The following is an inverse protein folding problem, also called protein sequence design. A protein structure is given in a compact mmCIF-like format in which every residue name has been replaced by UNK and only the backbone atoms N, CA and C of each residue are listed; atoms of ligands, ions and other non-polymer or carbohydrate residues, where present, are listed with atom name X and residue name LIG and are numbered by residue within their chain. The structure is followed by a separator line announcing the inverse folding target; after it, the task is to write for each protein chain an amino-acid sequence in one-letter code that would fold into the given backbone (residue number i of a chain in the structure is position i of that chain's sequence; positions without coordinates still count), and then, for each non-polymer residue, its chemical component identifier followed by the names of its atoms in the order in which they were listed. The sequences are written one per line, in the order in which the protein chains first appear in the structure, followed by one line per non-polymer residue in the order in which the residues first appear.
data_IF_458858445826
#
_entry.id   IF_458858445826
#
_cell.length_a   1.000
_cell.length_b   1.000
_cell.length_c   1.000
_cell.angle_alpha   90.00
_cell.angle_beta   90.00
_cell.angle_gamma   90.00
#
_symmetry.space_group_name_H-M   'P 1'
#
loop_
_entity.id
_entity.type
_entity.pdbx_description
1 polymer ?
#
# COMPACT_ATOMS: atom_id res chain seq x y z
N UNK A 1 -2.57 9.80 -32.87
CA UNK A 1 -1.69 10.94 -32.15
C UNK A 1 -1.21 10.74 -30.62
N UNK A 2 0.30 10.44 -30.66
CA UNK A 2 0.97 10.16 -29.54
C UNK A 2 0.55 11.41 -28.77
N UNK A 3 0.05 11.09 -27.56
CA UNK A 3 -0.08 12.44 -26.42
C UNK A 3 1.00 12.38 -25.64
N UNK A 4 1.82 13.39 -26.44
CA UNK A 4 3.70 13.94 -25.78
C UNK A 4 3.55 14.30 -24.37
N UNK A 5 3.47 12.83 -23.17
CA UNK A 5 3.54 13.32 -21.95
C UNK A 5 4.31 14.34 -21.53
N UNK A 6 3.11 15.59 -21.35
CA UNK A 6 4.03 16.63 -20.86
C UNK A 6 4.93 16.76 -19.25
N UNK A 7 5.85 16.81 -19.08
CA UNK A 7 6.86 16.90 -18.32
C UNK A 7 6.64 17.50 -17.10
N UNK A 8 6.87 17.14 -15.81
CA UNK A 8 6.42 17.70 -14.03
C UNK A 8 6.63 18.85 -14.39
N UNK A 9 7.37 19.77 -14.73
CA UNK A 9 7.72 21.48 -14.72
C UNK A 9 6.81 21.89 -15.40
N UNK A 10 6.09 21.47 -16.61
CA UNK A 10 5.21 22.12 -17.81
C UNK A 10 3.66 21.73 -17.07
N UNK A 11 3.32 20.70 -16.01
CA UNK A 11 2.21 20.89 -15.70
C UNK A 11 1.62 21.59 -13.85
N UNK A 12 3.07 21.58 -12.85
CA UNK A 12 2.86 22.28 -11.97
C UNK A 12 3.20 23.32 -11.54
N UNK A 13 3.31 24.29 -10.89
CA UNK A 13 4.25 25.31 -10.41
C UNK A 13 5.42 24.84 -10.03
N UNK A 14 6.27 25.93 -9.92
CA UNK A 14 7.73 25.40 -9.58
C UNK A 14 8.13 25.17 -8.40
N UNK A 15 7.53 25.19 -7.47
CA UNK A 15 7.60 24.92 -6.00
C UNK A 15 7.25 23.75 -5.71
N UNK A 16 6.01 23.26 -6.39
CA UNK A 16 5.23 21.94 -6.43
C UNK A 16 6.36 21.10 -6.65
N UNK A 17 6.81 21.43 -8.37
CA UNK A 17 7.89 20.84 -8.98
C UNK A 17 8.95 20.15 -8.28
N UNK A 18 9.77 20.76 -7.80
CA UNK A 18 10.39 21.05 -6.47
C UNK A 18 10.50 19.81 -5.87
N UNK A 19 9.26 20.02 -4.99
CA UNK A 19 8.79 19.07 -4.15
C UNK A 19 8.99 17.47 -4.20
N UNK A 20 8.52 17.14 -5.51
CA UNK A 20 8.10 16.08 -5.78
C UNK A 20 9.19 15.91 -6.76
N UNK A 21 9.89 16.31 -7.28
CA UNK A 21 11.75 15.98 -7.35
C UNK A 21 12.69 15.82 -6.29
N UNK A 22 12.13 16.48 -5.08
CA UNK A 22 12.77 15.88 -3.77
C UNK A 22 12.23 14.76 -3.12
N UNK A 23 11.02 14.09 -3.49
CA UNK A 23 10.79 12.92 -2.96
C UNK A 23 11.32 11.92 -4.00
N UNK A 24 11.24 12.11 -5.32
CA UNK A 24 11.65 11.50 -6.36
C UNK A 24 12.95 10.84 -6.06
N UNK A 25 13.79 12.13 -6.21
CA UNK A 25 15.23 11.83 -5.36
C UNK A 25 15.65 10.65 -4.22
N UNK A 26 14.68 10.93 -3.32
CA UNK A 26 14.85 10.20 -2.02
C UNK A 26 14.54 8.76 -2.03
N UNK A 27 13.13 8.64 -2.92
CA UNK A 27 12.61 7.36 -2.95
C UNK A 27 14.16 6.27 -4.27
N UNK A 28 14.50 7.27 -5.33
CA UNK A 28 15.59 7.01 -5.98
C UNK A 28 16.98 6.08 -5.03
N UNK A 29 17.48 7.16 -4.09
CA UNK A 29 18.71 7.29 -3.04
C UNK A 29 18.09 5.65 -2.37
N UNK A 30 16.84 5.02 -2.15
CA UNK A 30 16.66 4.12 -1.02
C UNK A 30 17.06 2.80 -1.18
N UNK A 31 18.07 2.28 -0.88
CA UNK A 31 18.57 0.82 -0.88
C UNK A 31 17.67 0.04 -0.68
N UNK A 32 17.10 -0.47 -1.90
CA UNK A 32 15.66 -1.95 -1.57
C UNK A 32 16.51 -2.45 -2.05
N UNK A 33 16.14 -3.39 -1.12
CA UNK A 33 16.04 -5.14 -2.02
C UNK A 33 15.16 -5.85 -2.44
N UNK A 34 15.31 -7.20 -3.23
CA UNK A 34 14.29 -7.74 -3.66
C UNK A 34 13.60 -6.88 -5.23
N UNK A 35 13.86 -7.75 -6.42
CA UNK A 35 13.59 -7.39 -7.84
C UNK A 35 11.87 -6.26 -7.75
N UNK A 36 10.90 -6.98 -7.14
CA UNK A 36 9.48 -6.29 -7.12
C UNK A 36 9.36 -4.68 -6.44
N UNK A 37 10.33 -4.74 -4.85
CA UNK A 37 9.79 -3.15 -4.32
C UNK A 37 10.73 -2.12 -5.23
N UNK A 38 12.25 -2.62 -6.25
CA UNK A 38 12.94 -2.00 -6.93
C UNK A 38 11.69 -1.56 -8.08
N UNK A 39 11.34 -2.66 -8.64
CA UNK A 39 10.25 -2.33 -9.83
C UNK A 39 8.93 -1.35 -9.50
N UNK A 40 8.63 -1.16 -8.30
CA UNK A 40 7.38 -0.26 -7.86
C UNK A 40 8.40 0.93 -7.54
N UNK A 41 9.17 1.49 -7.02
CA UNK A 41 10.03 2.33 -6.63
C UNK A 41 10.36 3.04 -8.04
N UNK A 42 11.25 2.41 -9.00
CA UNK A 42 11.44 3.44 -10.49
C UNK A 42 10.05 3.65 -10.94
N UNK A 43 9.19 2.95 -10.81
CA UNK A 43 7.50 2.89 -11.90
C UNK A 43 6.52 4.09 -11.02
N UNK A 44 7.24 4.45 -9.49
CA UNK A 44 6.87 5.43 -8.93
C UNK A 44 7.49 6.74 -9.14
N UNK A 45 8.70 6.98 -8.99
CA UNK A 45 9.41 7.90 -9.32
C UNK A 45 9.37 8.11 -11.06
N UNK A 46 9.16 7.60 -12.01
CA UNK A 46 8.99 7.71 -13.57
C UNK A 46 7.02 8.45 -13.52
N UNK A 47 6.44 7.74 -12.69
CA UNK A 47 5.25 8.56 -12.89
C UNK A 47 5.22 9.92 -11.95
N UNK A 48 6.31 10.04 -10.76
CA UNK A 48 6.40 11.30 -10.53
C UNK A 48 6.80 12.43 -11.81
N UNK A 49 7.98 11.86 -12.28
CA UNK A 49 8.36 13.04 -13.46
C UNK A 49 7.33 13.36 -14.63
N UNK A 50 6.54 12.02 -15.26
CA UNK A 50 5.50 12.40 -16.07
C UNK A 50 4.67 13.01 -15.27
N UNK A 51 4.29 13.35 -13.75
CA UNK A 51 2.99 14.19 -13.55
C UNK A 51 2.10 13.06 -13.51
N UNK A 52 2.29 12.12 -13.21
CA UNK A 52 0.95 11.20 -13.11
C UNK A 52 1.12 11.06 -11.53
N UNK A 53 0.66 12.21 -11.20
CA UNK A 53 0.68 11.65 -9.50
C UNK A 53 -0.21 11.00 -8.79
N UNK A 54 -1.50 10.94 -9.07
CA UNK A 54 -2.72 9.76 -8.28
C UNK A 54 -1.89 8.26 -8.93
N UNK A 55 -0.89 8.00 -9.61
CA UNK A 55 -0.69 6.72 -9.77
C UNK A 55 0.72 6.71 -8.95
N UNK A 56 1.61 7.43 -8.95
CA UNK A 56 2.49 7.41 -8.03
C UNK A 56 2.20 6.91 -6.35
N UNK A 57 1.00 7.93 -6.15
CA UNK A 57 0.62 7.65 -4.58
C UNK A 57 -0.02 5.86 -4.74
N UNK A 58 -1.01 6.00 -5.98
CA UNK A 58 -1.73 3.94 -5.88
C UNK A 58 -0.36 3.28 -5.75
N UNK A 59 1.16 3.27 -6.50
CA UNK A 59 1.74 2.43 -7.03
C UNK A 59 2.83 2.76 -5.69
N UNK A 60 2.50 3.54 -4.47
CA UNK A 60 3.60 3.45 -3.16
C UNK A 60 2.74 3.01 -1.73
N UNK A 61 0.93 2.97 -2.10
CA UNK A 61 0.61 2.20 -1.25
C UNK A 61 1.01 0.62 -1.72
N UNK A 62 0.75 -0.05 -3.14
CA UNK A 62 1.04 -1.50 -3.35
C UNK A 62 2.52 -1.70 -2.76
N UNK A 63 3.50 -0.60 -3.02
CA UNK A 63 4.77 -0.71 -2.26
C UNK A 63 4.57 -0.73 -0.98
N UNK A 64 3.58 -0.02 -0.04
CA UNK A 64 3.82 -0.38 1.24
C UNK A 64 2.95 -1.35 2.42
N UNK A 65 2.24 -1.95 1.06
CA UNK A 65 1.71 -2.89 1.71
C UNK A 65 2.52 -4.67 1.66
N UNK A 66 3.40 -4.44 0.19
CA UNK A 66 4.21 -5.47 0.10
C UNK A 66 5.28 -5.53 1.14
N UNK A 67 5.98 -4.04 1.67
CA UNK A 67 6.71 -4.36 2.44
C UNK A 67 6.18 -4.17 3.62
N UNK A 68 5.02 -4.16 3.90
CA UNK A 68 4.26 -4.71 5.30
C UNK A 68 4.37 -5.90 5.45
N UNK A 69 4.18 -6.68 4.13
CA UNK A 69 4.05 -8.03 4.08
C UNK A 69 5.60 -8.78 4.40
N UNK A 70 6.04 -8.50 3.88
CA UNK A 70 7.83 -9.20 3.72
C UNK A 70 8.18 -8.63 5.42
N UNK A 71 8.15 -7.79 6.00
CA UNK A 71 8.39 -7.19 7.41
C UNK A 71 7.75 -8.44 8.19
N UNK A 72 6.11 -8.64 7.67
CA UNK A 72 5.75 -9.40 9.14
C UNK A 72 6.17 -11.28 8.26
N UNK A 73 6.86 -11.47 7.55
CA UNK A 73 6.76 -12.66 7.01
C UNK A 73 8.26 -13.02 7.56
N UNK A 74 9.29 -11.98 7.70
CA UNK A 74 10.68 -11.64 7.92
C UNK A 74 10.53 -12.33 9.70
N UNK A 75 9.65 -11.52 10.08
CA UNK A 75 9.88 -11.69 11.90
C UNK A 75 9.00 -12.60 12.42
N UNK A 76 8.20 -13.54 11.98
CA UNK A 76 7.21 -14.37 11.77
C UNK A 76 8.45 -15.75 11.62
N UNK A 77 9.21 -15.63 10.82
CA UNK A 77 10.18 -16.32 10.19
C UNK A 77 11.14 -16.36 11.61
N UNK A 78 11.65 -15.78 11.59
CA UNK A 78 12.77 -15.04 12.89
C UNK A 78 12.37 -16.01 14.37
N UNK A 79 10.77 -16.30 14.68
CA UNK A 79 10.69 -16.17 15.78
C UNK A 79 10.37 -18.07 15.54
N UNK A 80 10.65 -18.76 14.68
CA UNK A 80 10.18 -20.49 13.82
C UNK A 80 11.01 -21.08 14.69
N UNK A 81 12.20 -20.57 14.82
CA UNK A 81 13.61 -21.63 15.89
C UNK A 81 14.32 -21.87 14.02
N UNK A 82 14.37 -21.15 13.23
CA UNK A 82 14.92 -21.89 12.35
C UNK A 82 16.54 -21.59 12.29
N UNK A 83 17.22 -23.26 12.30
CA UNK A 83 18.45 -23.45 12.57
C UNK A 83 19.41 -22.78 11.21
N UNK A 84 18.84 -23.06 10.30
CA UNK A 84 19.51 -22.67 9.27
C UNK A 84 19.15 -21.42 8.04
N UNK A 85 19.91 -20.98 7.33
CA UNK A 85 19.72 -20.03 6.43
C UNK A 85 18.41 -20.55 4.93
N UNK A 86 18.84 -21.74 4.61
CA UNK A 86 18.01 -22.63 4.11
C UNK A 86 16.53 -22.58 5.00
N UNK A 87 16.48 -23.30 5.74
CA UNK A 87 15.13 -23.25 6.32
C UNK A 87 14.22 -21.96 6.74
N UNK A 88 15.26 -21.06 7.09
CA UNK A 88 14.35 -19.74 7.24
C UNK A 88 13.69 -19.00 5.87
N UNK A 89 14.53 -19.38 4.93
CA UNK A 89 14.43 -19.16 3.43
C UNK A 89 13.23 -19.73 3.40
N UNK A 90 13.21 -20.95 3.39
CA UNK A 90 11.50 -21.83 3.26
C UNK A 90 10.44 -21.33 3.90
N UNK A 91 10.88 -20.92 5.32
CA UNK A 91 9.77 -20.72 6.53
C UNK A 91 9.10 -19.24 5.81
N UNK A 92 10.29 -18.08 5.35
CA UNK A 92 9.70 -16.87 4.49
C UNK A 92 8.57 -17.25 3.45
N UNK A 93 9.33 -18.09 2.83
CA UNK A 93 8.35 -18.68 1.38
C UNK A 93 6.79 -19.30 1.79
N UNK A 94 6.76 -19.85 2.42
CA UNK A 94 5.20 -20.16 2.94
C UNK A 94 4.86 -18.91 3.90
N UNK A 95 5.69 -18.47 4.29
CA UNK A 95 4.48 -17.24 5.18
C UNK A 95 3.90 -16.26 4.45
N UNK A 96 4.73 -15.97 3.25
CA UNK A 96 4.52 -14.98 2.40
C UNK A 96 2.88 -15.86 1.52
N UNK A 97 3.10 -16.95 0.92
CA UNK A 97 2.16 -17.78 0.57
C UNK A 97 0.94 -17.68 1.41
N UNK A 98 1.11 -18.20 2.63
CA UNK A 98 -0.07 -18.11 3.63
C UNK A 98 -0.80 -17.01 3.82
N UNK A 99 0.44 -15.99 3.68
CA UNK A 99 -0.32 -14.21 4.35
C UNK A 99 -1.29 -13.52 3.01
N UNK A 100 -0.31 -14.11 1.48
CA UNK A 100 -1.50 -13.80 0.74
C UNK A 100 -2.25 -14.31 0.09
N UNK A 101 -3.09 -15.57 0.70
CA UNK A 101 -3.66 -16.98 0.76
C UNK A 101 -3.89 -17.53 -0.34
N UNK A 102 -2.76 -17.45 -0.79
CA UNK A 102 -2.59 -18.64 -2.22
C UNK A 102 -2.70 -20.02 -1.87
N UNK A 103 -2.60 -20.46 -0.56
CA UNK A 103 -2.71 -21.79 -0.06
C UNK A 103 -4.36 -22.62 -0.55
N UNK A 104 -5.18 -21.52 -0.29
CA UNK A 104 -6.38 -21.76 -0.24
C UNK A 104 -6.77 -22.46 -1.31
N UNK A 105 -6.14 -22.09 -2.61
CA UNK A 105 -6.47 -22.87 -3.86
C UNK A 105 -6.17 -24.62 -4.54
N UNK A 106 -5.30 -25.23 -3.32
CA UNK A 106 -4.63 -26.27 -3.42
C UNK A 106 -4.60 -27.25 -2.15
N UNK A 107 -4.98 -26.46 -0.77
CA UNK A 107 -4.39 -27.13 0.24
C UNK A 107 -5.97 -28.13 0.93
N UNK A 108 -7.50 -27.52 0.05
CA UNK A 108 -8.46 -28.39 0.04
C UNK A 108 -8.09 -29.82 -0.14
N UNK A 109 -7.57 -30.07 -0.81
CA UNK A 109 -7.14 -31.23 -1.36
C UNK A 109 -6.52 -31.94 -0.85
N UNK A 110 -5.92 -31.84 0.37
CA UNK A 110 -4.48 -32.09 1.23
C UNK A 110 -5.04 -31.87 2.53
N UNK A 111 -5.62 -31.17 3.03
CA UNK A 111 -6.29 -31.02 4.23
C UNK A 111 -6.97 -32.09 4.77
N UNK A 112 -7.84 -32.72 3.95
CA UNK A 112 -8.90 -34.01 4.24
C UNK A 112 -7.94 -35.31 4.56
N UNK A 113 -6.99 -35.45 3.99
CA UNK A 113 -6.09 -36.25 4.09
C UNK A 113 -4.67 -36.53 4.69
N UNK A 114 -4.25 -35.01 5.68
CA UNK A 114 -3.27 -35.24 7.30
C UNK A 114 -3.78 -34.95 8.33
N UNK A 115 -5.01 -35.62 8.80
CA UNK A 115 -5.47 -35.70 10.13
C UNK A 115 -4.65 -36.59 10.92
N UNK A 116 -3.13 -36.70 10.46
CA UNK A 116 -1.97 -37.39 11.14
C UNK A 116 -1.07 -36.73 11.86
N UNK A 117 -1.32 -35.43 12.06
CA UNK A 117 0.09 -34.52 12.66
C UNK A 117 -0.36 -33.87 13.88
N UNK A 118 -0.79 -33.94 14.77
CA UNK A 118 -1.72 -33.20 16.29
C UNK A 118 -0.52 -32.44 16.53
N UNK A 119 -0.11 -31.72 15.95
CA UNK A 119 0.96 -30.21 16.26
C UNK A 119 0.72 -28.73 15.06
N UNK A 120 0.00 -28.89 14.05
CA UNK A 120 -0.65 -27.50 13.82
C UNK A 120 -1.57 -26.72 14.75
N UNK A 121 -0.60 -25.82 15.43
CA UNK A 121 -0.82 -24.49 16.19
C UNK A 121 -2.05 -23.96 15.27
N UNK A 122 -3.46 -22.85 15.89
CA UNK A 122 -4.41 -22.81 15.85
C UNK A 122 -3.51 -21.30 15.37
N UNK A 123 -2.63 -20.80 15.06
CA UNK A 123 -1.73 -19.90 14.57
C UNK A 123 -1.94 -20.13 12.69
N UNK A 124 -1.93 -21.12 12.29
CA UNK A 124 -1.55 -21.67 10.99
C UNK A 124 -2.53 -20.82 10.34
N UNK A 125 -4.24 -21.09 11.08
CA UNK A 125 -5.75 -20.82 10.29
C UNK A 125 -5.50 -19.37 10.35
N UNK A 126 -5.04 -18.49 11.34
CA UNK A 126 -5.15 -17.10 11.26
C UNK A 126 -4.76 -15.98 10.39
N UNK A 127 -3.50 -16.83 9.89
CA UNK A 127 -2.71 -16.06 8.82
C UNK A 127 -2.80 -16.05 7.17
N UNK A 128 -4.07 -16.66 7.34
CA UNK A 128 -4.58 -16.91 5.94
C UNK A 128 -5.44 -15.54 5.61
N UNK A 129 -4.69 -15.10 4.58
CA UNK A 129 -5.77 -13.55 3.73
C UNK A 129 -5.48 -13.19 4.99
N UNK A 130 -4.51 -11.85 5.42
CA UNK A 130 -4.97 -11.09 6.44
C UNK A 130 -5.10 -9.72 5.46
N UNK A 131 -5.96 -8.62 5.81
CA UNK A 131 -5.80 -7.78 5.55
C UNK A 131 -4.18 -6.74 5.65
N UNK A 132 -4.30 -5.63 5.07
CA UNK A 132 -3.57 -4.92 5.52
C UNK A 132 -3.63 -4.21 6.95
N UNK A 133 -4.48 -4.00 7.39
CA UNK A 133 -5.01 -3.56 8.85
C UNK A 133 -4.53 -4.72 9.62
N UNK A 134 -5.03 -6.36 9.49
CA UNK A 134 -4.64 -7.37 10.22
C UNK A 134 -2.88 -7.50 10.01
N UNK A 135 -2.20 -6.91 9.01
CA UNK A 135 -0.83 -7.23 9.09
C UNK A 135 -0.08 -6.19 9.59
N UNK A 136 -0.75 -5.01 10.32
CA UNK A 136 -0.19 -3.78 10.69
C UNK A 136 -0.38 -3.97 12.03
N UNK A 137 -1.51 -4.73 12.85
CA UNK A 137 -1.83 -5.18 14.24
C UNK A 137 -0.75 -6.26 14.55
N UNK A 138 -0.73 -7.56 13.61
CA UNK A 138 0.28 -8.42 13.71
C UNK A 138 1.73 -8.08 14.48
N UNK A 139 2.22 -6.95 12.85
CA UNK A 139 3.46 -6.57 13.50
C UNK A 139 3.85 -5.56 14.67
N UNK A 140 2.57 -4.48 15.22
CA UNK A 140 2.47 -4.06 16.06
C UNK A 140 2.72 -5.09 17.39
N UNK A 141 2.09 -6.51 17.61
CA UNK A 141 1.94 -7.47 18.54
C UNK A 141 3.19 -7.91 18.58
N UNK A 142 3.99 -7.92 17.51
CA UNK A 142 5.47 -8.91 17.35
C UNK A 142 6.77 -7.59 17.96
N UNK A 143 6.09 -6.45 18.41
CA UNK A 143 6.82 -4.97 18.98
C UNK A 143 7.75 -4.30 17.71
N UNK A 144 7.16 -5.04 16.37
CA UNK A 144 7.51 -4.23 15.38
C UNK A 144 7.42 -2.67 14.76
N UNK A 145 5.89 -2.18 15.33
CA UNK A 145 5.60 -1.52 14.92
C UNK A 145 5.31 -0.98 15.96
N UNK A 146 4.66 0.90 16.64
CA UNK A 146 4.76 1.43 17.48
C UNK A 146 2.90 1.35 17.09
N UNK A 147 2.62 2.17 18.16
CA UNK A 147 1.03 2.72 17.95
C UNK A 147 0.90 4.44 16.72
N UNK A 148 2.59 5.20 17.13
CA UNK A 148 2.01 6.39 16.28
C UNK A 148 2.57 5.79 14.90
N UNK A 149 3.07 4.65 14.65
CA UNK A 149 3.19 4.08 13.05
C UNK A 149 2.07 3.50 12.69
N UNK A 150 0.94 2.43 13.35
CA UNK A 150 0.11 2.00 13.21
C UNK A 150 -1.06 3.17 12.26
N UNK A 151 -1.57 4.47 13.62
CA UNK A 151 -1.79 5.58 12.87
C UNK A 151 -1.99 6.14 11.65
N UNK A 152 -0.17 5.98 11.67
CA UNK A 152 0.30 6.62 10.49
C UNK A 152 -0.26 5.93 9.43
N UNK A 153 -0.04 4.50 9.28
CA UNK A 153 -0.23 3.39 8.52
C UNK A 153 -1.97 3.39 8.28
N UNK A 154 -2.91 3.86 9.04
CA UNK A 154 -4.52 3.91 8.75
C UNK A 154 -4.30 5.35 8.43
N UNK A 155 -3.54 6.01 8.78
CA UNK A 155 -3.72 7.27 7.98
C UNK A 155 -3.66 7.74 6.40
N UNK A 156 -2.58 6.70 5.85
CA UNK A 156 -1.70 6.77 4.83
C UNK A 156 -2.99 6.01 3.96
N UNK A 157 -3.61 5.10 4.70
CA UNK A 157 -4.65 4.24 4.01
C UNK A 157 -5.83 4.70 3.68
N UNK A 158 -6.62 5.29 4.79
CA UNK A 158 -7.56 5.94 4.55
C UNK A 158 -7.65 7.23 3.57
N UNK A 159 -6.59 8.01 3.87
CA UNK A 159 -6.23 9.07 2.94
C UNK A 159 -6.37 9.38 1.21
N UNK A 160 -5.91 7.68 0.86
CA UNK A 160 -5.89 7.16 -0.73
C UNK A 160 -7.03 6.22 -1.00
N UNK A 161 -7.07 5.10 0.05
CA UNK A 161 -7.20 3.66 -0.27
C UNK A 161 -9.18 4.09 -0.44
N UNK A 162 -9.53 4.70 0.64
CA UNK A 162 -11.07 4.98 0.70
C UNK A 162 -11.37 6.02 -0.19
N UNK A 163 -11.04 7.14 -0.80
CA UNK A 163 -11.73 7.84 -1.48
C UNK A 163 -11.21 7.15 -3.03
N UNK A 164 -9.99 6.47 -3.71
CA UNK A 164 -9.72 6.18 -4.73
C UNK A 164 -11.07 4.97 -5.22
N UNK A 165 -11.05 3.85 -3.98
CA UNK A 165 -12.42 2.86 -4.36
C UNK A 165 -13.51 3.76 -4.00
N UNK A 166 -13.95 3.77 -3.13
CA UNK A 166 -15.63 4.62 -3.14
C UNK A 166 -15.40 5.80 -4.03
N UNK A 167 -14.63 6.16 -4.69
CA UNK A 167 -14.48 7.87 -5.84
C UNK A 167 -15.22 7.00 -6.85
N UNK A 168 -14.63 5.98 -7.35
CA UNK A 168 -14.37 5.01 -8.55
C UNK A 168 -15.54 4.50 -8.50
N UNK A 169 -15.84 3.32 -7.44
CA UNK A 169 -17.01 2.56 -6.98
C UNK A 169 -18.34 3.38 -7.17
N UNK A 170 -18.34 4.57 -6.05
CA UNK A 170 -20.01 5.25 -6.53
C UNK A 170 -20.57 5.94 -7.69
N UNK A 171 -19.66 6.11 -8.60
CA UNK A 171 -19.70 6.25 -10.11
C UNK A 171 -20.23 5.31 -11.01
N UNK A 172 -19.49 4.01 -10.21
CA UNK A 172 -20.25 2.38 -11.26
C UNK A 172 -21.51 2.31 -10.65
N UNK A 173 -21.72 2.43 -9.43
CA UNK A 173 -23.38 2.72 -8.98
C UNK A 173 -24.28 3.19 -9.32
N UNK A 174 -23.50 4.86 -8.56
CA UNK A 174 -24.45 5.61 -8.75
C UNK A 174 -24.07 7.04 -9.97
N UNK A 175 -24.10 6.77 -11.32
CA UNK A 175 -23.60 7.55 -12.18
C UNK A 175 -24.24 9.06 -12.04
N UNK A 176 -25.45 8.96 -11.68
CA UNK A 176 -26.47 10.56 -11.06
C UNK A 176 -25.74 11.28 -10.10
N UNK A 177 -25.29 10.42 -9.17
CA UNK A 177 -25.12 10.85 -8.21
C UNK A 177 -26.34 11.31 -7.30
N UNK A 178 -27.57 11.17 -7.30
CA UNK A 178 -28.79 11.02 -6.92
C UNK A 178 -28.71 10.34 -5.53
N UNK A 179 -28.12 9.26 -4.89
CA UNK A 179 -27.88 8.43 -3.73
C UNK A 179 -26.84 8.87 -2.83
N UNK A 180 -26.01 9.76 -2.85
CA UNK A 180 -24.97 10.48 -2.18
C UNK A 180 -25.27 10.48 -1.01
N UNK A 181 -26.46 10.31 -0.43
CA UNK A 181 -26.73 10.65 0.71
C UNK A 181 -27.34 9.37 1.80
N UNK A 182 -26.93 8.33 1.21
CA UNK A 182 -27.20 7.08 2.12
C UNK A 182 -25.33 6.80 2.13
N UNK A 183 -24.16 7.22 2.25
CA UNK A 183 -23.23 6.95 2.56
C UNK A 183 -22.69 7.77 3.58
N UNK A 184 -23.63 9.04 3.80
CA UNK A 184 -23.14 9.85 4.89
C UNK A 184 -22.83 9.47 5.93
N UNK A 185 -23.18 8.41 6.44
CA UNK A 185 -23.21 8.23 8.24
C UNK A 185 -21.75 8.17 8.79
N UNK A 186 -21.15 7.40 7.98
CA UNK A 186 -19.79 6.94 8.58
C UNK A 186 -18.47 7.34 7.73
N UNK A 187 -18.69 8.88 6.74
CA UNK A 187 -17.54 8.95 6.09
C UNK A 187 -16.24 10.31 6.91
N UNK A 188 -15.39 9.64 6.79
CA UNK A 188 -14.17 10.52 6.87
C UNK A 188 -13.99 12.18 6.41
N UNK A 189 -13.83 13.07 6.75
CA UNK A 189 -14.00 14.32 6.23
C UNK A 189 -13.32 14.55 5.00
N UNK A 190 -12.19 13.87 4.28
CA UNK A 190 -11.91 13.18 3.40
C UNK A 190 -12.40 12.43 2.36
N UNK A 191 -13.24 11.71 2.85
CA UNK A 191 -14.15 11.11 1.83
C UNK A 191 -15.58 11.89 1.67
N UNK A 192 -15.48 13.06 2.36
CA UNK A 192 -16.88 13.80 1.91
C UNK A 192 -16.46 14.89 1.25
N UNK A 193 -15.00 15.73 1.20
CA UNK A 193 -14.50 16.31 0.36
C UNK A 193 -14.59 15.49 -0.90
N UNK A 194 -13.81 14.17 -0.97
CA UNK A 194 -14.26 13.73 -2.39
C UNK A 194 -15.46 13.21 -3.06
N UNK A 195 -16.24 12.72 -1.96
CA UNK A 195 -17.85 12.73 -2.65
C UNK A 195 -18.12 13.69 -3.24
N UNK A 196 -17.97 15.22 -2.19
CA UNK A 196 -18.29 16.24 -3.13
C UNK A 196 -17.33 16.92 -4.14
N UNK A 197 -16.38 16.73 -4.31
CA UNK A 197 -15.64 16.89 -5.57
C UNK A 197 -16.78 16.05 -6.93
N UNK A 198 -16.70 14.99 -6.80
CA UNK A 198 -17.63 14.08 -7.71
C UNK A 198 -19.48 14.75 -7.74
N UNK A 199 -19.65 15.20 -6.96
CA UNK A 199 -21.33 15.94 -6.65
C UNK A 199 -21.48 17.14 -7.71
N UNK A 200 -20.42 17.81 -8.20
CA UNK A 200 -19.86 18.63 -8.95
C UNK A 200 -20.28 18.88 -10.54
N UNK A 201 -20.90 19.49 -11.17
CA UNK A 201 -20.55 19.84 -12.77
C UNK A 201 -19.29 19.51 -13.03
N UNK A 202 -19.07 18.26 -14.47
CA UNK A 202 -17.73 17.82 -14.91
C UNK A 202 -16.42 18.55 -15.01
N UNK A 203 -16.56 19.65 -14.86
CA UNK A 203 -15.44 20.25 -15.23
C UNK A 203 -14.66 21.25 -14.06
N UNK A 204 -15.64 21.55 -12.99
CA UNK A 204 -14.80 22.16 -11.54
C UNK A 204 -14.90 20.82 -10.95
N UNK A 205 -14.97 19.95 -11.30
CA UNK A 205 -14.56 18.28 -10.35
C UNK A 205 -13.08 17.93 -10.50
N UNK A 206 -12.61 17.92 -12.21
CA UNK A 206 -11.33 17.71 -12.27
C UNK A 206 -10.33 18.66 -11.77
N UNK A 207 -10.60 20.41 -11.82
CA UNK A 207 -9.56 20.88 -10.68
C UNK A 207 -9.69 20.26 -9.67
N UNK A 208 -10.67 20.49 -8.71
CA UNK A 208 -10.57 20.30 -7.23
C UNK A 208 -9.91 18.92 -7.06
N UNK A 209 -9.97 18.15 -7.81
CA UNK A 209 -9.63 16.65 -7.32
C UNK A 209 -8.10 16.62 -7.92
N UNK A 210 -7.58 17.50 -9.20
CA UNK A 210 -5.89 17.93 -9.29
C UNK A 210 -5.69 18.86 -7.81
N UNK A 211 -6.26 19.73 -7.50
CA UNK A 211 -6.00 20.73 -6.52
C UNK A 211 -5.59 19.48 -4.96
N UNK A 212 -6.36 18.80 -4.80
CA UNK A 212 -6.71 17.89 -3.79
C UNK A 212 -5.07 16.28 -4.42
N UNK A 213 -4.92 16.33 -5.38
CA UNK A 213 -4.03 15.29 -5.34
C UNK A 213 -2.66 16.23 -5.27
N UNK A 214 -2.39 17.31 -5.73
CA UNK A 214 -1.31 18.21 -5.52
C UNK A 214 -1.34 18.24 -4.40
N UNK A 215 -2.14 19.07 -3.45
CA UNK A 215 -1.97 19.15 -2.09
C UNK A 215 -1.43 18.13 -1.31
N UNK A 216 -1.73 16.64 -1.45
CA UNK A 216 -1.79 15.90 -0.84
C UNK A 216 -0.59 14.86 -1.12
N UNK A 217 -0.33 14.92 -2.49
CA UNK A 217 0.73 13.65 -3.10
C UNK A 217 2.29 13.30 -1.86
N UNK A 218 2.96 15.43 -2.27
CA UNK A 218 3.93 15.42 -1.46
C UNK A 218 4.12 14.90 0.04
N UNK A 219 3.08 15.42 0.47
CA UNK A 219 3.33 14.88 2.10
C UNK A 219 3.33 13.49 2.47
N UNK A 220 1.69 12.52 1.66
CA UNK A 220 1.85 11.51 1.79
C UNK A 220 3.28 10.67 1.24
N UNK A 221 3.29 10.96 -0.09
CA UNK A 221 4.29 9.95 -0.39
C UNK A 221 6.03 10.72 0.56
N UNK A 222 6.21 11.46 1.11
CA UNK A 222 7.24 11.69 1.77
C UNK A 222 7.14 10.77 3.53
N UNK A 223 5.83 10.86 3.76
CA UNK A 223 5.67 9.80 4.92
C UNK A 223 5.58 8.50 4.52
N UNK A 224 4.89 8.08 3.68
CA UNK A 224 5.70 6.54 3.41
C UNK A 224 7.14 6.43 3.29
N UNK A 225 8.21 7.10 2.24
CA UNK A 225 9.61 6.89 2.40
C UNK A 225 9.99 7.33 3.25
N UNK A 226 9.70 8.07 4.43
CA UNK A 226 10.37 8.06 6.06
C UNK A 226 9.92 7.09 6.98
N UNK A 227 8.53 6.07 6.60
CA UNK A 227 8.24 4.94 7.04
C UNK A 227 9.15 3.75 6.34
N UNK A 228 9.51 3.64 5.28
CA UNK A 228 9.85 2.60 4.43
C UNK A 228 11.55 2.86 5.08
N UNK A 229 12.07 3.87 5.11
CA UNK A 229 13.70 4.23 5.36
C UNK A 229 13.63 3.47 7.22
N UNK A 230 12.95 3.66 7.83
CA UNK A 230 12.73 3.43 9.51
C UNK A 230 12.67 1.85 9.50
N UNK A 231 12.07 1.46 8.67
CA UNK A 231 12.03 -0.41 8.69
C UNK A 231 12.64 -1.00 7.56
N UNK A 232 13.56 -1.11 7.24
CA UNK A 232 15.25 -1.63 6.62
C UNK A 232 14.45 -2.88 6.20
N UNK A 233 14.51 -4.21 5.36
CA UNK A 233 14.31 -4.98 5.03
C UNK A 233 15.64 -5.41 4.85
N UNK A 234 16.09 -6.98 6.00
CA UNK A 234 17.01 -7.19 6.35
C UNK A 234 17.88 -7.86 4.93
N UNK A 235 19.54 -8.21 4.74
CA UNK A 235 19.76 -8.17 3.43
C UNK A 235 19.91 -9.59 3.46
N UNK A 236 19.31 -10.43 2.42
CA UNK A 236 19.20 -12.06 2.58
C UNK A 236 20.87 -12.44 1.25
N UNK A 237 21.44 -11.81 1.37
CA UNK A 237 22.65 -11.74 0.46
C UNK A 237 24.13 -12.41 0.92
N UNK A 238 24.00 -13.03 2.14
CA UNK A 238 24.85 -13.30 3.00
C UNK A 238 24.90 -14.81 3.27
#
# INVERSE_FOLDING_TARGET
MSAKHRDLDSRLPPSMARKLKDVASDMSSMRVRGMSSRVYINEIVDAIHAGLLLAAMSLSLSLLELWIRDLLSLHLAAKSGAKTIHEFTATVAILERDIEGLEGRKASKYAEEDKSHPGRSKTDEHLRRLSFDAMCWELMELEVLDLDELSLLDHIYETIRNPIHHGITGRTVDPTGQNLSLFVGDMTRETVLIASIFGNAPNVRADRFEDYIYDTAPKLLKEIINFLIRHPLPDTEH
#
